data_IF_395412824789
#
_entry.id   IF_395412824789
#
_cell.length_a   1.000
_cell.length_b   1.000
_cell.length_c   1.000
_cell.angle_alpha   90.00
_cell.angle_beta   90.00
_cell.angle_gamma   90.00
#
_symmetry.space_group_name_H-M   'P 1'
#
loop_
_entity.id
_entity.type
_entity.pdbx_description
1 polymer ?
2 polymer ?
3 polymer ?
4 non-polymer ?
#
loop_
_entity_poly.entity_id
_entity_poly.type
_entity_poly.pdbx_seq_one_letter_code
_entity_poly.pdbx_strand_id
1 'polydeoxyribonucleotide' '(DA)(DG)(DA)(DT)(DA)(DA)(DA)(DC)' ?
2 'polydeoxyribonucleotide' '(DG)(DT)(DT)(DT)(DA)(DT)(DC)(DT)' ?
#
# COMPACT_ATOMS: atom_id res chain seq x y z
N UNK C 1 -10.17 3.81 11.89
CA UNK C 1 -10.32 5.06 11.09
C UNK C 1 -8.98 5.43 10.44
N UNK C 2 -8.78 5.06 9.20
CA UNK C 2 -7.49 5.41 8.52
C UNK C 2 -7.72 6.60 7.57
N UNK C 3 -8.80 7.32 7.74
CA UNK C 3 -9.08 8.51 6.87
C UNK C 3 -8.04 9.59 7.19
N UNK C 4 -7.13 9.82 6.29
CA UNK C 4 -6.06 10.83 6.53
C UNK C 4 -4.70 10.12 6.44
N UNK C 5 -4.67 8.84 6.75
CA UNK C 5 -3.40 8.07 6.66
C UNK C 5 -3.00 7.97 5.18
N UNK C 6 -2.31 8.95 4.68
CA UNK C 6 -1.90 8.92 3.25
C UNK C 6 -0.59 8.14 3.14
N UNK C 7 -0.56 7.11 2.34
CA UNK C 7 0.69 6.29 2.21
C UNK C 7 1.88 7.20 1.90
N UNK C 8 2.81 7.31 2.82
CA UNK C 8 4.01 8.18 2.58
C UNK C 8 4.80 7.70 1.35
N UNK C 9 4.54 6.50 0.87
CA UNK C 9 5.29 5.99 -0.32
C UNK C 9 4.48 6.20 -1.62
N UNK C 10 3.17 6.21 -1.57
CA UNK C 10 2.40 6.41 -2.84
C UNK C 10 1.15 7.29 -2.63
N UNK C 11 1.08 8.03 -1.55
CA UNK C 11 -0.09 8.95 -1.28
C UNK C 11 -1.46 8.26 -1.39
N UNK C 12 -1.52 6.95 -1.37
CA UNK C 12 -2.87 6.29 -1.48
C UNK C 12 -3.52 6.19 -0.09
N UNK C 13 -4.77 6.58 0.01
CA UNK C 13 -5.49 6.51 1.32
C UNK C 13 -6.19 5.15 1.45
N UNK C 14 -6.44 4.49 0.34
CA UNK C 14 -7.11 3.15 0.39
C UNK C 14 -6.04 2.07 0.32
N UNK C 15 -5.96 1.22 1.31
CA UNK C 15 -4.92 0.16 1.28
C UNK C 15 -5.48 -1.15 1.81
N UNK C 16 -5.01 -2.24 1.28
CA UNK C 16 -5.49 -3.57 1.74
C UNK C 16 -4.93 -3.83 3.16
N UNK C 17 -3.74 -3.37 3.42
CA UNK C 17 -3.12 -3.55 4.78
C UNK C 17 -2.27 -2.32 5.11
N UNK C 18 -2.69 -1.52 6.05
CA UNK C 18 -1.90 -0.31 6.41
C UNK C 18 -0.60 -0.72 7.10
N UNK C 19 0.49 -0.68 6.38
CA UNK C 19 1.79 -1.08 6.98
C UNK C 19 2.40 0.11 7.72
N UNK C 20 2.12 0.23 8.99
CA UNK C 20 2.68 1.36 9.79
C UNK C 20 4.20 1.18 9.95
N UNK C 21 4.98 1.89 9.18
CA UNK C 21 6.47 1.75 9.29
C UNK C 21 6.92 2.24 10.67
N UNK C 22 7.86 1.52 11.26
CA UNK C 22 8.40 1.86 12.60
C UNK C 22 8.91 3.31 12.65
N UNK C 23 9.44 3.80 11.56
CA UNK C 23 9.93 5.22 11.53
C UNK C 23 8.76 6.19 11.75
N UNK C 24 7.55 5.74 11.50
CA UNK C 24 6.35 6.62 11.68
C UNK C 24 5.78 6.97 10.30
N UNK C 25 5.87 6.07 9.36
CA UNK C 25 5.34 6.36 7.99
C UNK C 25 4.34 5.27 7.57
N UNK C 26 3.07 5.60 7.66
CA UNK C 26 1.99 4.67 7.27
C UNK C 26 2.08 4.39 5.76
N UNK C 27 2.61 3.25 5.38
CA UNK C 27 2.72 2.93 3.92
C UNK C 27 1.85 1.72 3.57
N UNK C 28 0.97 1.89 2.62
CA UNK C 28 0.08 0.79 2.18
C UNK C 28 0.92 -0.48 1.92
N UNK C 29 0.47 -1.60 2.42
CA UNK C 29 1.21 -2.90 2.25
C UNK C 29 1.88 -3.01 0.87
N UNK C 30 1.16 -2.69 -0.18
CA UNK C 30 1.74 -2.78 -1.57
C UNK C 30 3.12 -2.10 -1.63
N UNK C 31 3.25 -0.94 -1.04
CA UNK C 31 4.58 -0.24 -1.06
C UNK C 31 5.58 -1.07 -0.26
N UNK C 32 5.17 -1.57 0.87
CA UNK C 32 6.08 -2.40 1.72
C UNK C 32 6.49 -3.68 0.97
N UNK C 33 5.59 -4.26 0.21
CA UNK C 33 5.93 -5.52 -0.52
C UNK C 33 6.88 -5.21 -1.68
N UNK C 34 6.44 -4.47 -2.67
CA UNK C 34 7.35 -4.15 -3.81
C UNK C 34 8.65 -3.56 -3.26
N UNK C 35 8.58 -2.69 -2.27
CA UNK C 35 9.84 -2.12 -1.70
C UNK C 35 10.79 -3.27 -1.35
N UNK C 36 10.29 -4.32 -0.75
CA UNK C 36 11.18 -5.48 -0.41
C UNK C 36 11.72 -6.12 -1.71
N UNK C 37 10.97 -6.05 -2.79
CA UNK C 37 11.43 -6.65 -4.09
C UNK C 37 12.70 -5.94 -4.60
N UNK C 38 12.59 -4.69 -4.96
CA UNK C 38 13.78 -3.94 -5.49
C UNK C 38 14.44 -3.10 -4.38
N UNK C 39 13.76 -2.89 -3.27
CA UNK C 39 14.33 -2.09 -2.14
C UNK C 39 14.53 -0.62 -2.59
N UNK C 40 13.60 -0.09 -3.36
CA UNK C 40 13.69 1.32 -3.83
C UNK C 40 12.35 2.06 -3.63
N UNK C 41 12.31 3.34 -3.95
CA UNK C 41 11.06 4.16 -3.76
C UNK C 41 10.05 3.98 -4.92
N UNK C 42 8.84 3.62 -4.57
CA UNK C 42 7.74 3.39 -5.56
C UNK C 42 7.02 4.67 -6.01
N UNK C 43 6.97 4.85 -7.31
CA UNK C 43 6.23 5.96 -7.92
C UNK C 43 4.74 5.58 -7.85
N UNK C 44 3.88 6.44 -7.39
CA UNK C 44 2.43 6.05 -7.30
C UNK C 44 1.74 6.03 -8.69
N UNK C 45 2.47 5.72 -9.74
CA UNK C 45 1.83 5.66 -11.10
C UNK C 45 0.89 4.44 -11.15
N UNK C 46 1.18 3.44 -10.35
CA UNK C 46 0.32 2.22 -10.32
C UNK C 46 -0.82 2.39 -9.30
N UNK C 47 -0.97 3.57 -8.73
CA UNK C 47 -2.06 3.79 -7.73
C UNK C 47 -3.42 3.75 -8.43
N UNK C 48 -4.48 3.74 -7.68
CA UNK C 48 -5.84 3.69 -8.29
C UNK C 48 -6.85 4.36 -7.36
N UNK C 49 -8.00 4.71 -7.86
CA UNK C 49 -9.04 5.37 -7.02
C UNK C 49 -9.36 4.49 -5.80
N UNK C 50 -9.87 3.31 -6.03
CA UNK C 50 -10.21 2.40 -4.89
C UNK C 50 -9.24 1.22 -4.85
N UNK C 51 -9.21 0.50 -3.75
CA UNK C 51 -8.30 -0.68 -3.64
C UNK C 51 -8.53 -1.65 -4.80
N UNK C 52 -7.49 -2.00 -5.50
CA UNK C 52 -7.64 -2.96 -6.64
C UNK C 52 -8.15 -4.30 -6.09
N UNK C 53 -8.88 -5.04 -6.88
CA UNK C 53 -9.39 -6.37 -6.41
C UNK C 53 -9.65 -7.26 -7.62
N UNK C 54 -9.71 -8.54 -7.39
CA UNK C 54 -9.94 -9.50 -8.52
C UNK C 54 -10.65 -10.76 -8.00
N UNK C 55 -10.69 -11.80 -8.79
CA UNK C 55 -11.34 -13.07 -8.33
C UNK C 55 -10.59 -13.56 -7.08
N UNK C 56 -11.11 -13.25 -5.92
CA UNK C 56 -10.44 -13.64 -4.64
C UNK C 56 -9.90 -15.08 -4.73
N UNK C 57 -8.71 -15.30 -4.22
CA UNK C 57 -8.11 -16.66 -4.25
C UNK C 57 -9.08 -17.67 -3.60
N UNK C 58 -9.32 -18.77 -4.25
CA UNK C 58 -10.25 -19.80 -3.67
C UNK C 58 -9.66 -20.32 -2.35
N UNK C 59 -10.50 -20.63 -1.40
CA UNK C 59 -9.99 -21.13 -0.08
C UNK C 59 -9.22 -22.44 -0.29
N UNK C 60 -7.93 -22.43 -0.03
CA UNK C 60 -7.12 -23.66 -0.22
C UNK C 60 -7.25 -24.57 1.01
X LIG D 1 1.70 2.94 -0.90
#
# INVERSE_FOLDING_TARGET
KRAGTVCSNCQTSTTTLWRRSPMGDPVCNACGLYYKLHQVNRPLTMRKDGIQTRNRKVSS
ZN ZN
#
